data_IF_888709827477
#
_entry.id   IF_888709827477
#
_cell.length_a   1.000
_cell.length_b   1.000
_cell.length_c   1.000
_cell.angle_alpha   90.00
_cell.angle_beta   90.00
_cell.angle_gamma   90.00
#
_symmetry.space_group_name_H-M   'P 1'
#
loop_
_entity.id
_entity.type
_entity.pdbx_description
1 polymer ?
#
# COMPACT_ATOMS: atom_id res chain seq x y z
N UNK A 1 -19.38 1.90 16.53
CA UNK A 1 -18.52 1.42 17.00
C UNK A 1 -17.29 0.73 16.41
N UNK A 2 -16.02 1.27 16.38
CA UNK A 2 -14.85 0.99 15.82
C UNK A 2 -14.21 -0.49 16.19
N UNK A 3 -14.69 -0.90 16.91
CA UNK A 3 -14.25 -2.08 17.86
C UNK A 3 -15.28 -2.93 17.07
N UNK A 4 -16.15 -3.21 16.91
CA UNK A 4 -17.40 -3.88 15.77
C UNK A 4 -16.56 -4.04 14.47
N UNK A 5 -16.48 -3.05 13.77
CA UNK A 5 -15.42 -2.86 12.59
C UNK A 5 -14.44 -3.82 12.73
N UNK A 6 -13.48 -4.03 13.43
CA UNK A 6 -12.10 -4.15 13.71
C UNK A 6 -10.92 -3.89 12.29
N UNK A 7 -10.35 -4.75 12.02
CA UNK A 7 -9.99 -4.81 10.91
C UNK A 7 -9.92 -4.34 9.78
N UNK A 8 -11.71 -5.22 9.80
CA UNK A 8 -12.15 -5.44 8.36
C UNK A 8 -11.90 -4.48 6.98
N UNK A 9 -11.74 -3.20 7.59
CA UNK A 9 -11.30 -1.91 6.69
C UNK A 9 -10.37 -2.15 6.46
N UNK A 10 -9.19 -2.27 6.91
CA UNK A 10 -7.68 -2.26 6.80
C UNK A 10 -7.52 -3.73 6.24
N UNK A 11 -7.91 -5.08 6.39
CA UNK A 11 -8.23 -6.18 5.29
C UNK A 11 -8.31 -5.94 4.47
N UNK A 12 -9.32 -5.11 3.68
CA UNK A 12 -9.93 -4.77 2.71
C UNK A 12 -9.17 -3.54 1.73
N UNK A 13 -8.35 -2.47 1.87
CA UNK A 13 -7.32 -1.99 1.92
C UNK A 13 -6.07 -2.84 1.38
N UNK A 14 -5.81 -3.58 1.87
CA UNK A 14 -4.44 -4.87 1.86
C UNK A 14 -4.50 -5.73 0.61
N UNK A 15 -6.15 -6.40 0.71
CA UNK A 15 -6.57 -7.35 -0.45
C UNK A 15 -6.43 -6.40 -1.91
N UNK A 16 -6.92 -5.37 -1.57
CA UNK A 16 -6.46 -4.57 -3.27
C UNK A 16 -5.84 -4.10 -3.80
N UNK A 17 -4.50 -4.51 -3.15
CA UNK A 17 -2.67 -4.53 -3.70
C UNK A 17 -2.32 -5.77 -3.77
N UNK A 18 -2.90 -6.88 -3.16
CA UNK A 18 -2.17 -8.19 -3.18
C UNK A 18 -1.92 -8.84 -1.64
N UNK A 19 -2.30 -8.08 -0.84
CA UNK A 19 -2.20 -8.25 0.37
C UNK A 19 -1.05 -8.45 1.00
N UNK A 20 -0.53 -8.71 2.12
CA UNK A 20 0.63 -8.42 2.93
C UNK A 20 1.63 -9.97 3.15
N UNK A 21 2.43 -10.13 2.79
CA UNK A 21 3.16 -11.18 2.93
C UNK A 21 3.15 -12.14 4.04
N UNK A 22 4.03 -11.27 4.88
CA UNK A 22 3.81 -12.05 6.14
C UNK A 22 2.85 -11.47 6.92
N UNK A 23 1.41 -11.17 6.51
CA UNK A 23 0.04 -11.67 7.04
C UNK A 23 -0.26 -12.55 6.20
N UNK A 24 -0.16 -13.04 4.88
CA UNK A 24 -0.88 -14.09 4.16
C UNK A 24 -0.01 -15.72 4.25
N UNK A 25 -0.86 -16.44 3.68
CA UNK A 25 -0.35 -17.91 3.68
C UNK A 25 0.91 -17.91 2.25
N UNK A 26 2.26 -18.43 2.29
CA UNK A 26 3.74 -18.64 1.27
C UNK A 26 2.69 -18.43 0.24
N UNK A 27 1.81 -19.78 -0.17
CA UNK A 27 1.18 -20.42 -0.82
C UNK A 27 0.23 -19.64 -1.64
N UNK A 28 -0.42 -18.63 -1.47
CA UNK A 28 -1.31 -17.47 -1.64
C UNK A 28 -0.88 -16.51 -1.65
N UNK A 29 0.30 -15.62 -1.84
CA UNK A 29 1.05 -14.29 -1.97
C UNK A 29 1.76 -14.95 -3.41
N UNK A 30 1.20 -14.03 -4.52
CA UNK A 30 1.90 -14.00 -5.90
C UNK A 30 2.72 -12.75 -5.88
N UNK A 31 3.78 -12.81 -5.97
CA UNK A 31 5.00 -11.79 -6.17
C UNK A 31 4.67 -11.28 -7.05
N UNK A 32 4.75 -11.82 -8.70
CA UNK A 32 4.45 -11.09 -9.77
C UNK A 32 3.14 -10.46 -10.07
N UNK A 33 1.80 -10.90 -9.46
CA UNK A 33 0.55 -10.01 -9.41
C UNK A 33 0.69 -8.74 -9.04
N UNK A 34 1.28 -8.17 -8.67
CA UNK A 34 1.65 -6.73 -8.64
C UNK A 34 3.07 -6.33 -8.33
N UNK A 35 3.23 -5.62 -9.37
CA UNK A 35 4.41 -4.25 -9.04
C UNK A 35 5.07 -3.96 -7.70
N UNK A 36 5.88 -3.57 -7.10
CA UNK A 36 6.22 -2.74 -6.39
C UNK A 36 5.48 -1.45 -6.47
N UNK A 37 5.97 -1.10 -7.60
CA UNK A 37 5.54 0.30 -8.36
C UNK A 37 3.78 0.28 -8.24
N UNK A 38 3.30 -0.35 -8.32
CA UNK A 38 1.86 -0.27 -8.61
C UNK A 38 1.56 -0.84 -6.94
N UNK A 39 1.37 -1.38 -6.34
CA UNK A 39 1.36 -1.00 -4.40
C UNK A 39 1.96 -0.20 -3.95
N UNK A 40 2.85 0.35 -4.72
CA UNK A 40 3.34 2.05 -3.66
C UNK A 40 2.57 3.40 -4.55
N UNK A 41 1.82 3.09 -5.18
CA UNK A 41 1.07 4.14 -6.32
C UNK A 41 -0.60 3.94 -5.52
N UNK A 42 -0.98 2.64 -5.18
CA UNK A 42 -2.18 2.65 -4.48
C UNK A 42 -2.18 2.90 -3.07
N UNK A 43 -1.24 2.87 -2.41
CA UNK A 43 -0.73 3.52 -1.36
C UNK A 43 -0.93 5.13 -1.08
N UNK A 44 0.29 5.35 -1.75
CA UNK A 44 0.25 6.87 -2.26
C UNK A 44 -1.01 7.68 -2.81
N UNK A 45 -1.78 7.13 -3.55
CA UNK A 45 -3.25 7.95 -4.04
C UNK A 45 -4.26 8.08 -2.34
N UNK A 46 -4.35 6.53 -1.75
CA UNK A 46 -4.97 6.68 -0.62
C UNK A 46 -4.37 7.84 0.35
N UNK A 47 -3.35 7.55 0.95
CA UNK A 47 -2.71 8.46 1.74
C UNK A 47 -1.83 9.56 1.57
N UNK A 48 -1.96 10.13 -0.13
CA UNK A 48 -1.26 11.12 -0.26
C UNK A 48 0.60 11.57 -0.38
N UNK A 49 0.80 10.36 0.00
CA UNK A 49 2.56 10.39 0.24
C UNK A 49 2.99 8.62 -0.24
N UNK A 50 4.21 9.20 -0.96
CA UNK A 50 4.72 7.86 -1.18
C UNK A 50 5.49 7.24 -0.27
N UNK A 51 5.74 6.23 0.16
CA UNK A 51 6.38 5.23 1.74
C UNK A 51 7.92 5.52 0.85
N UNK A 52 8.27 4.69 -0.24
CA UNK A 52 9.58 4.87 -0.69
C UNK A 52 10.64 5.35 -1.20
N UNK A 53 9.58 7.01 -1.47
CA UNK A 53 10.29 8.07 -2.03
C UNK A 53 9.79 9.55 -1.33
N UNK A 54 10.40 10.44 -1.54
CA UNK A 54 9.50 11.87 -1.79
C UNK A 54 10.37 12.71 -2.68
N UNK A 55 8.90 13.18 -3.13
CA UNK A 55 9.54 14.79 -4.60
C UNK A 55 9.03 15.75 -3.78
N UNK A 56 9.80 16.64 -3.93
CA UNK A 56 9.47 18.01 -3.51
C UNK A 56 10.16 18.61 -4.37
N UNK A 57 9.80 20.12 -4.87
CA UNK A 57 10.47 20.99 -5.84
C UNK A 57 11.26 21.69 -4.69
N UNK A 58 12.71 21.57 -5.30
CA UNK A 58 13.68 22.28 -4.62
C UNK A 58 13.67 23.83 -5.66
N UNK A 59 13.13 25.15 -5.17
CA UNK A 59 12.72 26.45 -5.37
C UNK A 59 14.18 27.03 -5.29
N UNK A 60 15.29 26.64 -4.99
CA UNK A 60 17.12 26.83 -5.31
C UNK A 60 17.23 26.30 -6.46
N UNK A 61 16.57 25.52 -7.62
CA UNK A 61 17.28 25.17 -9.01
C UNK A 61 16.54 26.11 -9.48
N UNK A 62 17.20 27.41 -10.17
CA UNK A 62 16.70 28.00 -11.49
C UNK A 62 16.93 27.40 -12.87
#
# INVERSE_FOLDING_TARGET
NREARGLKTLESILMQSGGWPMAMNSLEWIEEEHTWQEIEEFYARLTGQHSLYEISIDETIK
#
